data_IF_384480217381
#
_entry.id   IF_384480217381
#
_cell.length_a   1.000
_cell.length_b   1.000
_cell.length_c   1.000
_cell.angle_alpha   90.00
_cell.angle_beta   90.00
_cell.angle_gamma   90.00
#
_symmetry.space_group_name_H-M   'P 1'
#
loop_
_entity.id
_entity.type
_entity.pdbx_description
1 polymer ?
#
# COMPACT_ATOMS: atom_id res chain seq x y z
N UNK A 1 -12.60 -37.02 -3.76
CA UNK A 1 -11.52 -35.92 -4.40
C UNK A 1 -10.38 -35.70 -3.98
N UNK A 2 -9.06 -35.87 -4.61
CA UNK A 2 -7.59 -35.91 -3.96
C UNK A 2 -7.65 -34.65 -3.79
N UNK A 3 -7.06 -33.83 -2.25
CA UNK A 3 -6.71 -32.20 -2.17
C UNK A 3 -4.69 -32.75 -2.61
N UNK A 4 -4.64 -32.27 -3.48
CA UNK A 4 -2.94 -32.29 -4.13
C UNK A 4 -2.14 -31.94 -2.89
N UNK A 5 -1.51 -33.47 -2.44
CA UNK A 5 -0.55 -33.23 -1.63
C UNK A 5 0.74 -31.85 -1.74
N UNK A 6 0.29 -31.36 -2.94
CA UNK A 6 1.46 -29.92 -3.46
C UNK A 6 0.76 -28.76 -2.14
N UNK A 7 -0.58 -28.50 -1.63
CA UNK A 7 -0.90 -27.31 -0.69
C UNK A 7 -0.10 -27.97 0.87
N UNK A 8 0.12 -28.68 1.04
CA UNK A 8 1.28 -29.22 2.58
C UNK A 8 2.87 -28.50 2.11
N UNK A 9 3.05 -28.86 0.94
CA UNK A 9 4.40 -28.79 0.61
C UNK A 9 5.08 -27.29 1.53
N UNK A 10 5.94 -26.96 1.71
CA UNK A 10 6.60 -25.85 2.84
C UNK A 10 6.53 -25.13 1.67
N UNK A 11 6.75 -24.34 1.19
CA UNK A 11 6.66 -23.92 -0.09
C UNK A 11 5.51 -22.69 -0.39
N UNK A 12 3.90 -23.49 -0.41
CA UNK A 12 2.78 -22.96 -0.72
C UNK A 12 2.33 -22.78 0.86
N UNK A 13 2.58 -23.36 2.02
CA UNK A 13 1.94 -22.69 3.08
C UNK A 13 2.99 -21.57 3.22
N UNK A 14 4.12 -21.30 3.25
CA UNK A 14 4.57 -20.18 3.54
C UNK A 14 4.04 -19.12 2.77
N UNK A 15 3.74 -19.14 1.41
CA UNK A 15 3.03 -18.42 0.52
C UNK A 15 1.43 -18.01 0.86
N UNK A 16 0.99 -18.95 1.11
CA UNK A 16 -0.44 -18.57 2.11
C UNK A 16 -0.35 -17.95 3.48
N UNK A 17 0.00 -18.49 3.88
CA UNK A 17 0.00 -17.54 5.06
C UNK A 17 0.83 -16.39 4.73
N UNK A 18 1.34 -16.02 4.23
CA UNK A 18 1.97 -14.38 3.72
C UNK A 18 1.00 -13.78 2.78
N UNK A 19 0.21 -14.80 2.54
CA UNK A 19 -0.86 -13.82 1.56
C UNK A 19 -1.99 -13.33 2.69
N UNK A 20 -2.53 -14.13 3.40
CA UNK A 20 -3.49 -13.96 4.51
C UNK A 20 -3.31 -13.18 5.53
N UNK A 21 -2.14 -13.21 5.85
CA UNK A 21 -1.40 -12.05 7.07
C UNK A 21 -1.51 -10.88 6.43
N UNK A 22 -1.18 -10.47 4.83
CA UNK A 22 -1.21 -9.04 4.16
C UNK A 22 -2.11 -8.64 3.88
N UNK A 23 -3.57 -9.52 3.62
CA UNK A 23 -5.02 -9.27 3.16
C UNK A 23 -5.62 -8.73 4.47
N UNK A 24 -5.25 -9.23 5.52
CA UNK A 24 -5.81 -9.07 6.90
C UNK A 24 -5.25 -7.72 7.62
N UNK A 25 -3.56 -7.55 6.93
CA UNK A 25 -3.03 -6.17 7.42
C UNK A 25 -3.98 -4.62 6.54
N UNK A 26 -3.91 -5.39 5.16
CA UNK A 26 -4.96 -4.72 4.27
C UNK A 26 -6.19 -3.97 4.44
N UNK A 27 -7.07 -4.94 5.29
CA UNK A 27 -8.51 -4.62 5.62
C UNK A 27 -8.63 -3.54 6.81
N UNK A 28 -7.45 -4.27 7.66
CA UNK A 28 -7.73 -3.04 8.59
C UNK A 28 -6.99 -1.83 8.23
N UNK A 29 -5.57 -1.92 7.37
CA UNK A 29 -5.17 -0.59 7.01
C UNK A 29 -6.25 0.34 6.20
N UNK A 30 -7.26 -0.10 5.42
CA UNK A 30 -7.98 0.67 4.37
C UNK A 30 -9.45 1.01 5.71
N UNK A 31 -9.32 0.96 6.59
CA UNK A 31 -10.28 1.40 7.89
C UNK A 31 -9.95 2.56 8.56
N UNK A 32 -8.55 2.28 8.99
CA UNK A 32 -7.89 3.26 9.95
C UNK A 32 -6.60 4.06 9.68
N UNK A 33 -5.88 4.12 8.21
CA UNK A 33 -5.06 4.62 7.56
C UNK A 33 -5.56 5.45 6.63
N UNK A 34 -4.79 6.62 6.19
CA UNK A 34 -5.00 7.64 5.15
C UNK A 34 -4.03 7.44 4.24
N UNK A 35 -3.74 6.11 4.23
CA UNK A 35 -2.35 5.72 3.20
C UNK A 35 -3.03 4.31 2.86
N UNK A 36 -2.13 4.18 1.80
CA UNK A 36 -1.74 2.78 1.12
C UNK A 36 -1.18 1.82 1.63
N UNK A 37 -0.90 0.81 1.36
CA UNK A 37 -0.07 -0.38 1.60
C UNK A 37 1.33 -0.13 1.31
N UNK A 38 1.57 0.38 -0.22
CA UNK A 38 3.09 0.90 -0.87
C UNK A 38 3.29 2.26 -0.35
N UNK A 39 2.65 3.46 0.27
CA UNK A 39 2.93 4.43 0.72
C UNK A 39 3.50 4.22 2.53
N UNK A 40 2.51 3.43 3.10
CA UNK A 40 2.83 3.17 4.29
C UNK A 40 4.55 1.99 4.53
N UNK A 41 4.58 1.22 3.15
CA UNK A 41 5.90 0.62 3.18
C UNK A 41 7.04 1.32 3.15
N UNK A 42 6.75 2.63 2.17
CA UNK A 42 7.96 3.88 1.71
C UNK A 42 8.31 4.19 2.98
N UNK A 43 7.19 4.90 3.86
CA UNK A 43 7.88 5.79 4.72
C UNK A 43 8.31 4.43 6.46
N UNK A 44 7.86 3.25 5.88
CA UNK A 44 8.79 2.90 7.21
C UNK A 44 10.50 2.58 6.78
N UNK A 45 10.46 2.46 5.59
CA UNK A 45 11.57 2.32 4.84
C UNK A 45 12.65 3.82 4.83
N UNK A 46 11.78 4.77 4.81
CA UNK A 46 12.61 6.30 5.38
C UNK A 46 12.45 6.80 6.14
N UNK A 47 11.80 6.05 7.37
CA UNK A 47 11.80 5.96 8.86
C UNK A 47 13.17 5.80 9.14
N UNK A 48 13.50 4.43 8.33
CA UNK A 48 14.40 3.76 9.17
C UNK A 48 16.00 4.30 8.36
N UNK A 49 16.19 4.89 7.39
CA UNK A 49 16.98 5.51 6.39
C UNK A 49 16.88 7.12 6.26
N UNK A 50 16.60 7.59 7.46
CA UNK A 50 16.59 9.26 7.54
C UNK A 50 17.67 9.99 6.93
N UNK A 51 17.02 10.87 5.82
CA UNK A 51 18.31 11.86 4.91
C UNK A 51 18.45 10.74 3.63
N UNK A 52 18.10 9.89 3.25
CA UNK A 52 18.40 8.69 2.20
C UNK A 52 17.96 10.09 0.68
N UNK A 53 18.94 9.63 -0.22
CA UNK A 53 18.55 10.68 -1.34
C UNK A 53 17.06 9.39 -2.14
N UNK A 54 16.66 9.83 -2.64
CA UNK A 54 15.46 9.92 -4.03
C UNK A 54 16.10 8.56 -4.36
N UNK A 55 17.16 8.47 -5.45
CA UNK A 55 17.86 7.38 -6.03
C UNK A 55 18.14 6.10 -4.90
N UNK A 56 18.69 6.40 -3.99
CA UNK A 56 18.79 5.59 -2.85
C UNK A 56 17.67 4.24 -2.37
N UNK A 57 16.71 5.53 -1.97
CA UNK A 57 15.20 4.89 -1.16
C UNK A 57 14.75 4.04 -2.80
N UNK A 58 14.66 4.42 -4.02
CA UNK A 58 14.70 4.31 -5.35
C UNK A 58 14.58 2.13 -5.26
N UNK A 59 16.30 2.59 -4.99
CA UNK A 59 16.74 1.03 -5.30
C UNK A 59 16.84 0.45 -4.02
N UNK A 60 16.37 0.91 -2.32
CA UNK A 60 15.94 0.18 -1.51
C UNK A 60 14.63 -0.33 -1.90
N UNK A 61 13.83 0.38 -2.35
CA UNK A 61 12.15 0.02 -2.75
C UNK A 61 11.91 -1.24 -3.66
N UNK A 62 13.20 -1.39 -4.43
CA UNK A 62 13.64 -1.71 -5.59
C UNK A 62 12.29 -1.33 -6.94
N UNK A 63 11.81 0.20 -6.72
CA UNK A 63 11.10 0.86 -8.03
C UNK A 63 11.55 1.75 -8.72
N UNK A 64 11.04 1.72 -9.75
CA UNK A 64 11.97 2.80 -10.88
C UNK A 64 11.59 4.71 -10.17
N UNK A 65 12.93 5.59 -10.98
CA UNK A 65 12.68 6.74 -9.73
C UNK A 65 11.45 7.34 -10.34
N UNK A 66 11.01 6.90 -11.84
CA UNK A 66 9.67 7.74 -11.89
C UNK A 66 8.68 7.52 -11.12
N UNK A 67 8.94 6.31 -10.79
CA UNK A 67 7.34 5.74 -10.12
C UNK A 67 7.43 6.26 -8.31
N UNK A 68 8.90 6.21 -7.40
CA UNK A 68 8.91 6.69 -6.47
C UNK A 68 8.69 8.74 -6.62
N UNK A 69 9.15 9.35 -7.51
CA UNK A 69 8.99 10.47 -7.73
C UNK A 69 7.47 10.91 -7.53
N UNK A 70 6.74 10.28 -8.18
CA UNK A 70 5.17 10.50 -8.33
C UNK A 70 4.76 10.15 -6.91
N UNK A 71 4.95 9.01 -6.29
CA UNK A 71 4.65 8.56 -5.15
C UNK A 71 4.94 9.77 -3.78
N UNK A 72 6.27 10.25 -3.88
CA UNK A 72 6.81 11.32 -2.90
C UNK A 72 6.29 12.43 -2.98
N UNK A 73 5.98 13.13 -4.25
CA UNK A 73 4.95 13.83 -4.83
C UNK A 73 3.23 14.26 -4.02
N UNK A 74 3.16 13.05 -4.30
CA UNK A 74 1.76 12.69 -3.30
C UNK A 74 1.68 12.78 -2.01
N UNK A 75 2.91 12.17 -1.20
CA UNK A 75 3.16 12.02 -0.09
C UNK A 75 3.28 13.36 0.77
N UNK A 76 4.10 14.01 -0.07
CA UNK A 76 4.67 15.43 0.37
C UNK A 76 3.62 16.29 0.69
N UNK A 77 2.58 16.57 -0.34
CA UNK A 77 1.23 16.64 -0.56
C UNK A 77 0.31 16.45 0.69
N UNK A 78 0.19 15.40 0.97
CA UNK A 78 -0.40 14.71 1.81
C UNK A 78 0.39 14.83 3.27
N UNK A 79 1.33 15.97 3.12
CA UNK A 79 2.49 16.22 4.27
C UNK A 79 2.88 15.37 5.43
N UNK A 80 3.20 13.49 4.39
CA UNK A 80 3.67 12.37 5.53
C UNK A 80 5.58 12.52 5.22
N UNK A 81 5.59 13.08 3.90
CA UNK A 81 6.94 13.28 3.62
C UNK A 81 7.93 14.92 3.63
N UNK A 82 9.21 15.06 3.81
CA UNK A 82 9.35 16.24 3.40
C UNK A 82 10.96 16.18 2.80
N UNK A 83 10.78 17.06 1.79
CA UNK A 83 12.38 17.44 1.00
C UNK A 83 12.90 18.64 1.43
N UNK A 84 14.38 18.37 1.99
CA UNK A 84 15.57 19.50 1.78
C UNK A 84 16.17 19.15 1.10
N UNK A 85 17.28 20.65 0.35
CA UNK A 85 18.50 20.54 -0.21
C UNK A 85 19.22 19.45 1.09
N UNK A 86 20.07 19.27 0.22
CA UNK A 86 21.59 18.72 0.92
C UNK A 86 22.66 20.04 1.31
N UNK A 87 23.08 20.31 2.44
CA UNK A 87 23.56 21.13 2.84
C UNK A 87 25.57 21.11 2.65
N UNK A 88 25.70 20.11 1.65
CA UNK A 88 26.57 19.90 0.95
C UNK A 88 26.87 20.61 -0.64
N UNK A 89 25.42 19.92 -1.19
CA UNK A 89 25.10 19.96 -2.86
C UNK A 89 23.21 20.47 -2.60
N UNK A 90 23.35 21.87 -2.94
CA UNK A 90 21.79 22.10 -3.06
C UNK A 90 20.74 21.71 -3.96
N UNK A 91 21.71 20.92 -5.25
CA UNK A 91 20.86 20.54 -6.24
C UNK A 91 20.56 19.01 -5.93
N UNK A 92 20.90 18.54 -4.48
CA UNK A 92 20.41 17.17 -3.76
C UNK A 92 19.77 17.23 -3.14
N UNK A 93 18.61 16.42 -3.05
CA UNK A 93 17.51 16.55 -2.18
C UNK A 93 17.41 14.74 -1.32
N UNK A 94 17.04 15.51 0.24
CA UNK A 94 17.29 15.13 1.03
C UNK A 94 15.54 14.03 1.54
N UNK A 95 15.47 13.25 1.52
CA UNK A 95 13.64 12.66 2.05
C UNK A 95 14.16 12.32 3.75
N UNK A 96 12.55 12.96 4.12
CA UNK A 96 12.16 12.92 5.69
C UNK A 96 11.51 12.63 5.88
N UNK A 97 10.44 11.82 6.55
CA UNK A 97 9.30 11.76 7.30
C UNK A 97 8.73 12.45 8.35
N UNK A 98 7.41 13.22 8.14
CA UNK A 98 6.93 13.75 8.74
C UNK A 98 6.74 13.28 10.59
N UNK A 99 6.12 14.46 11.34
CA UNK A 99 5.85 13.97 12.26
C UNK A 99 4.40 13.29 12.37
N UNK A 100 3.61 13.72 11.20
CA UNK A 100 2.47 13.23 11.12
C UNK A 100 2.43 11.93 10.79
N UNK A 101 3.55 11.71 9.55
CA UNK A 101 4.26 10.17 9.08
C UNK A 101 4.13 9.42 10.41
N UNK A 102 4.87 9.80 11.14
CA UNK A 102 5.41 9.04 12.35
C UNK A 102 4.36 8.59 13.38
N UNK A 103 3.42 9.34 13.53
CA UNK A 103 1.88 9.26 14.19
C UNK A 103 1.29 8.07 13.39
N UNK A 104 0.91 8.29 11.70
CA UNK A 104 0.54 7.13 11.14
C UNK A 104 0.86 5.94 11.31
N UNK A 105 2.21 5.85 11.51
CA UNK A 105 3.45 4.46 11.05
C UNK A 105 3.13 4.07 12.59
N UNK A 106 2.99 4.91 13.72
CA UNK A 106 2.48 3.97 15.11
C UNK A 106 1.10 3.64 14.88
N UNK A 107 0.15 3.88 14.56
CA UNK A 107 -1.13 2.84 14.15
C UNK A 107 -0.99 1.95 13.29
N UNK A 108 -0.27 1.92 12.21
CA UNK A 108 0.14 0.93 11.82
C UNK A 108 0.67 -0.23 12.45
N UNK A 109 1.70 0.29 13.31
CA UNK A 109 2.27 -0.40 14.32
C UNK A 109 1.36 -1.58 15.03
N UNK A 110 0.25 -0.44 15.41
CA UNK A 110 -1.11 -1.18 16.52
C UNK A 110 -1.47 -2.38 15.24
N UNK A 111 -1.76 -2.05 14.22
CA UNK A 111 -3.10 -2.50 13.81
C UNK A 111 -1.71 -3.98 13.20
N UNK A 112 -0.56 -4.13 12.70
CA UNK A 112 -0.08 -4.74 12.94
C UNK A 112 0.23 -6.02 13.80
N UNK A 113 0.17 -5.34 15.07
CA UNK A 113 -0.16 -6.26 16.04
C UNK A 113 -1.29 -6.95 16.34
N UNK A 114 -2.55 -6.53 16.32
CA UNK A 114 -4.01 -6.70 16.24
C UNK A 114 -3.94 -8.49 15.07
N UNK A 115 -3.13 -8.29 13.74
CA UNK A 115 -3.18 -8.77 12.69
C UNK A 115 -2.42 -10.32 13.72
N UNK A 116 -0.80 -10.01 13.85
CA UNK A 116 -0.15 -10.99 14.60
C UNK A 116 -0.75 -11.46 15.49
N UNK A 117 -1.47 -10.98 16.58
CA UNK A 117 -2.10 -11.98 17.74
C UNK A 117 -3.31 -12.53 17.50
N UNK A 118 -4.17 -11.87 15.86
CA UNK A 118 -5.57 -12.98 15.29
C UNK A 118 -4.39 -14.21 14.88
N UNK A 119 -3.31 -14.00 13.81
CA UNK A 119 -2.52 -14.90 12.90
C UNK A 119 -1.61 -16.00 14.08
N UNK A 120 -1.86 -15.76 15.57
CA UNK A 120 -1.11 -16.32 16.67
C UNK A 120 -2.57 -16.77 17.44
N UNK A 121 -4.03 -16.76 17.14
CA UNK A 121 -4.65 -17.32 17.93
C UNK A 121 -4.83 -19.18 17.70
N UNK A 122 -4.89 -19.47 19.51
CA UNK A 122 -4.39 -21.14 19.54
C UNK A 122 -3.39 -21.52 20.12
N UNK A 123 -2.07 -20.76 19.28
CA UNK A 123 -0.57 -20.66 20.14
C UNK A 123 -0.56 -20.14 21.57
N UNK A 124 -0.02 -21.44 22.32
CA UNK A 124 0.88 -21.45 23.21
C UNK A 124 2.11 -20.31 23.52
N UNK A 125 2.41 -19.69 24.34
CA UNK A 125 3.51 -18.81 24.22
C UNK A 125 5.09 -19.43 24.00
N UNK A 126 4.75 -20.71 24.43
CA UNK A 126 5.83 -21.39 24.04
C UNK A 126 5.53 -22.14 22.57
N UNK A 127 4.81 -22.57 21.91
CA UNK A 127 5.01 -22.35 20.42
C UNK A 127 5.09 -21.12 19.91
N UNK A 128 4.12 -20.30 20.10
CA UNK A 128 4.76 -18.38 19.24
C UNK A 128 6.16 -18.52 19.56
N UNK A 129 6.80 -18.50 20.73
CA UNK A 129 8.41 -18.62 20.58
C UNK A 129 9.33 -19.60 19.82
N UNK A 130 8.55 -20.32 19.71
CA UNK A 130 8.82 -21.68 19.25
C UNK A 130 8.76 -21.36 16.96
N UNK A 131 7.49 -20.92 16.95
CA UNK A 131 7.62 -20.52 15.67
C UNK A 131 8.48 -19.32 15.12
N UNK A 132 8.50 -17.96 15.86
CA UNK A 132 9.44 -17.41 15.52
C UNK A 132 11.02 -17.57 15.14
N UNK A 133 11.29 -18.27 16.65
CA UNK A 133 12.68 -19.06 16.16
C UNK A 133 12.81 -20.10 14.97
N UNK A 134 11.78 -21.12 14.89
CA UNK A 134 12.00 -21.97 13.08
C UNK A 134 11.93 -20.69 12.06
N UNK A 135 10.81 -20.08 12.27
CA UNK A 135 10.91 -19.15 10.62
C UNK A 135 12.25 -18.50 10.89
N UNK A 136 12.92 -17.62 11.83
CA UNK A 136 14.42 -16.97 11.58
C UNK A 136 15.22 -18.00 10.97
N UNK A 137 15.04 -19.51 11.89
CA UNK A 137 16.23 -20.40 11.10
C UNK A 137 15.68 -20.38 9.59
N UNK A 138 15.02 -20.88 8.81
CA UNK A 138 14.20 -20.92 8.12
C UNK A 138 14.74 -19.73 6.98
N UNK A 139 14.73 -18.38 7.69
CA UNK A 139 14.70 -17.16 6.61
C UNK A 139 16.59 -17.17 6.87
N UNK A 140 17.54 -17.12 7.82
CA UNK A 140 19.23 -17.47 7.83
C UNK A 140 19.59 -18.45 6.44
N UNK A 141 18.61 -19.30 6.14
CA UNK A 141 19.63 -20.60 5.44
C UNK A 141 18.70 -19.65 4.05
N UNK A 142 17.56 -19.13 3.64
CA UNK A 142 17.34 -18.98 2.43
C UNK A 142 18.52 -17.44 2.60
N UNK A 143 18.43 -16.96 3.14
CA UNK A 143 19.32 -15.01 3.00
C UNK A 143 21.00 -15.99 2.54
N UNK A 144 21.46 -16.85 3.34
CA UNK A 144 22.98 -17.55 2.55
C UNK A 144 22.80 -18.09 1.14
N UNK A 145 21.86 -18.34 1.01
CA UNK A 145 22.00 -19.08 -0.26
C UNK A 145 21.30 -17.88 -1.96
N UNK A 146 20.50 -16.93 -1.19
CA UNK A 146 19.83 -16.18 -2.13
C UNK A 146 20.73 -14.81 -1.99
N UNK A 147 21.14 -14.55 -3.16
CA UNK A 147 22.03 -13.13 -3.52
C UNK A 147 21.15 -12.03 -3.10
N UNK A 148 21.48 -11.20 -2.29
CA UNK A 148 21.42 -9.67 -2.15
C UNK A 148 20.74 -8.71 -3.55
N UNK A 149 19.67 -8.32 -4.33
CA UNK A 149 18.65 -8.20 -3.64
C UNK A 149 16.88 -9.09 -3.27
N UNK A 150 16.04 -9.59 -3.55
CA UNK A 150 14.97 -9.99 -2.82
C UNK A 150 14.42 -9.82 -4.29
N UNK A 151 14.53 -10.16 -5.62
CA UNK A 151 13.83 -9.79 -6.67
C UNK A 151 12.63 -10.79 -6.00
N UNK A 152 11.27 -10.41 -5.57
CA UNK A 152 10.40 -11.24 -4.99
C UNK A 152 9.15 -10.72 -6.52
N UNK A 153 9.55 -11.32 -7.74
CA UNK A 153 8.70 -11.35 -8.73
C UNK A 153 7.25 -12.43 -8.02
N UNK A 154 6.42 -11.30 -7.21
CA UNK A 154 5.03 -12.37 -7.52
C UNK A 154 4.40 -12.45 -8.88
N UNK A 155 4.46 -14.13 -8.59
CA UNK A 155 3.64 -14.76 -9.87
C UNK A 155 2.61 -13.57 -10.23
N UNK A 156 2.43 -13.60 -11.56
CA UNK A 156 1.05 -12.78 -12.19
C UNK A 156 -0.02 -13.16 -11.41
N UNK A 157 -0.35 -14.84 -11.23
CA UNK A 157 -0.73 -15.31 -10.65
C UNK A 157 -1.79 -15.26 -9.58
N UNK A 158 -0.62 -14.03 -8.45
CA UNK A 158 -1.28 -13.55 -6.93
C UNK A 158 -1.39 -12.34 -7.17
N UNK A 159 -1.48 -11.20 -7.98
CA UNK A 159 -1.86 -10.35 -8.66
C UNK A 159 -3.68 -10.54 -8.59
N UNK A 160 -4.16 -10.26 -7.84
CA UNK A 160 -5.88 -10.43 -8.02
C UNK A 160 -6.30 -9.54 -9.00
N UNK A 161 -6.87 -9.94 -9.81
CA UNK A 161 -7.94 -9.64 -10.70
C UNK A 161 -8.77 -8.82 -10.22
N UNK A 162 -8.36 -7.42 -9.74
CA UNK A 162 -9.58 -6.35 -9.93
C UNK A 162 -9.53 -5.85 -10.99
N UNK A 163 -9.94 -5.87 -12.11
CA UNK A 163 -11.20 -5.27 -12.28
C UNK A 163 -10.99 -3.70 -12.30
N UNK A 164 -11.45 -2.96 -13.80
CA UNK A 164 -11.51 -1.87 -14.19
C UNK A 164 -12.75 -1.19 -12.96
N UNK A 165 -12.71 -0.51 -12.45
CA UNK A 165 -14.07 0.54 -12.12
C UNK A 165 -13.88 1.69 -12.61
N UNK A 166 -14.69 2.38 -13.37
CA UNK A 166 -14.89 3.57 -13.74
C UNK A 166 -15.13 4.60 -13.43
N UNK A 167 -15.15 6.01 -13.35
CA UNK A 167 -14.60 6.65 -12.51
C UNK A 167 -16.17 7.54 -12.56
N UNK A 168 -16.48 7.79 -11.04
CA UNK A 168 -17.52 8.54 -10.47
C UNK A 168 -17.64 9.77 -10.51
N UNK A 169 -18.72 10.00 -10.65
CA UNK A 169 -19.16 11.26 -11.07
C UNK A 169 -20.38 11.81 -12.06
N UNK A 170 -21.45 11.84 -11.40
CA UNK A 170 -22.65 12.55 -11.45
C UNK A 170 -23.78 11.92 -11.25
N UNK A 171 -24.28 12.47 -10.14
CA UNK A 171 -25.70 12.26 -9.27
C UNK A 171 -26.28 14.06 -10.13
N UNK A 172 -27.65 13.71 -11.09
CA UNK A 172 -28.66 14.71 -11.39
C UNK A 172 -29.66 13.91 -12.03
N UNK A 173 -30.29 13.91 -10.39
CA UNK A 173 -31.97 13.54 -10.69
C UNK A 173 -32.72 14.67 -11.52
N UNK A 174 -33.38 14.37 -12.85
CA UNK A 174 -34.75 15.34 -12.01
C UNK A 174 -35.48 14.09 -13.40
N UNK A 175 -36.98 14.30 -12.93
CA UNK A 175 -37.75 13.12 -12.72
C UNK A 175 -38.80 13.78 -14.22
N UNK A 176 -39.56 13.32 -15.46
CA UNK A 176 -39.60 13.94 -16.25
C UNK A 176 -41.65 14.16 -16.10
N UNK A 177 -42.06 15.48 -16.49
CA UNK A 177 -43.36 15.51 -16.82
C UNK A 177 -43.73 16.66 -16.70
N UNK A 178 -43.80 18.04 -18.10
CA UNK A 178 -44.74 18.44 -18.29
C UNK A 178 -45.07 18.69 -19.36
N UNK A 179 -46.65 19.26 -20.13
CA UNK A 179 -46.66 19.52 -21.96
C UNK A 179 -45.60 20.69 -21.97
N UNK A 180 -46.15 20.63 -23.91
CA UNK A 180 -45.68 21.83 -24.14
C UNK A 180 -47.07 22.98 -24.51
N UNK A 181 -46.99 24.52 -24.89
CA UNK A 181 -47.94 25.33 -24.27
C UNK A 181 -47.39 26.07 -25.97
N UNK A 182 -48.96 26.49 -26.51
CA UNK A 182 -48.62 26.94 -27.88
C UNK A 182 -49.46 28.66 -27.88
N UNK A 183 -48.81 29.34 -27.69
CA UNK A 183 -48.83 30.39 -28.76
C UNK A 183 -50.01 31.49 -28.06
N UNK A 184 -50.42 32.95 -28.41
CA UNK A 184 -50.16 33.28 -29.25
C UNK A 184 -49.62 34.44 -29.64
N UNK A 185 -49.57 34.92 -30.80
CA UNK A 185 -48.90 35.84 -31.55
C UNK A 185 -49.89 37.56 -30.66
N UNK A 186 -48.62 38.77 -30.68
CA UNK A 186 -49.39 40.13 -31.27
C UNK A 186 -47.94 40.76 -31.49
N UNK A 187 -48.07 41.67 -32.99
CA UNK A 187 -47.62 42.69 -33.49
C UNK A 187 -46.85 43.49 -33.30
N UNK A 188 -45.90 43.80 -33.89
CA UNK A 188 -45.70 45.06 -34.99
C UNK A 188 -45.69 46.47 -34.26
N UNK A 189 -45.17 47.72 -34.88
CA UNK A 189 -44.05 47.93 -35.82
C UNK A 189 -43.09 48.78 -35.85
N UNK A 190 -42.03 48.85 -36.53
CA UNK A 190 -41.17 49.99 -37.21
C UNK A 190 -39.90 50.21 -36.66
N UNK A 191 -39.43 50.15 -37.22
CA UNK A 191 -38.37 50.46 -38.20
C UNK A 191 -37.15 49.96 -39.23
#
# INVERSE_FOLDING_TARGET
>A
MKVTDSAQRFGFLVADVQRLYGRRFEQFAQRALPMTRAQCRLLVYLADNRGVSQTVLADILEVSPPALARSLERMEEAGWVRRRPDARDPRLHRLYVTRSALEQLAVARTLSDEVRNEALTGLTAFETVQLMQLLQKVRRNLTSVVPKPLDTVVPAALRGADTAEPPHGATATDDPSAEPDEGPDEDNPAN
#
